data_IF_759225713232
#
_entry.id   IF_759225713232
#
_cell.length_a   1.000
_cell.length_b   1.000
_cell.length_c   1.000
_cell.angle_alpha   90.00
_cell.angle_beta   90.00
_cell.angle_gamma   90.00
#
_symmetry.space_group_name_H-M   'P 1'
#
loop_
_entity.id
_entity.type
_entity.pdbx_description
1 polymer ?
#
# COMPACT_ATOMS: atom_id res chain seq x y z
N UNK A 1 5.25 -2.95 10.09
CA UNK A 1 3.70 -2.44 10.16
C UNK A 1 4.51 -1.22 11.03
N UNK A 2 5.09 -1.12 12.33
CA UNK A 2 5.37 -0.29 13.07
C UNK A 2 6.19 1.16 11.97
N UNK A 3 6.73 0.71 11.34
CA UNK A 3 7.94 1.54 10.53
C UNK A 3 6.51 2.49 9.50
N UNK A 4 5.36 1.67 9.04
CA UNK A 4 4.63 2.76 8.26
C UNK A 4 3.52 3.72 9.03
N UNK A 5 2.97 2.93 10.33
CA UNK A 5 2.14 3.90 10.90
C UNK A 5 3.07 5.23 11.48
N UNK A 6 4.28 5.74 11.71
CA UNK A 6 4.89 6.62 12.28
C UNK A 6 4.68 6.97 11.03
N UNK A 7 5.19 6.91 9.69
CA UNK A 7 5.14 7.93 8.54
C UNK A 7 4.07 8.57 7.88
N UNK A 8 3.32 7.48 8.30
CA UNK A 8 1.93 8.03 7.53
C UNK A 8 1.17 9.19 8.75
N UNK A 9 1.44 8.91 9.86
CA UNK A 9 0.99 10.26 11.24
C UNK A 9 1.92 11.24 10.77
N UNK A 10 3.32 10.86 10.53
CA UNK A 10 3.90 12.34 10.13
C UNK A 10 2.84 13.16 8.81
N UNK A 11 2.90 12.18 7.69
CA UNK A 11 2.18 13.04 6.20
C UNK A 11 1.16 13.54 6.05
N UNK A 12 0.27 12.72 7.36
CA UNK A 12 -1.63 12.75 7.74
C UNK A 12 -1.85 13.03 8.65
N UNK A 13 -0.96 13.83 9.48
CA UNK A 13 -1.50 14.22 11.20
C UNK A 13 -3.17 14.42 11.14
N UNK A 14 -3.77 14.49 10.03
CA UNK A 14 -5.03 14.77 10.65
C UNK A 14 -6.18 13.40 10.34
N UNK A 15 -5.31 12.28 10.00
CA UNK A 15 -5.98 11.18 9.94
C UNK A 15 -5.66 10.20 11.36
N UNK A 16 -6.61 9.58 11.44
CA UNK A 16 -6.45 8.37 12.38
C UNK A 16 -6.02 7.29 12.35
N UNK A 17 -4.67 6.84 12.58
CA UNK A 17 -3.80 5.98 12.30
C UNK A 17 -3.36 5.03 13.29
N UNK A 18 -4.46 3.89 13.38
CA UNK A 18 -4.18 2.72 14.31
C UNK A 18 -4.46 1.07 13.82
N UNK A 19 -3.95 0.75 14.76
CA UNK A 19 -4.05 -0.85 14.77
C UNK A 19 -5.11 -1.68 15.08
N UNK A 20 -5.86 -2.29 14.63
CA UNK A 20 -7.20 -3.10 15.28
C UNK A 20 -6.79 -4.26 16.35
N UNK A 21 -7.95 -4.55 16.99
CA UNK A 21 -7.67 -6.36 17.87
C UNK A 21 -7.05 -7.56 17.02
N UNK A 22 -6.80 -7.51 15.96
CA UNK A 22 -6.80 -8.56 14.77
C UNK A 22 -5.06 -7.60 14.17
N UNK A 23 -4.59 -6.70 14.47
CA UNK A 23 -3.51 -6.60 13.82
C UNK A 23 -3.15 -5.43 12.65
N UNK A 24 -4.57 -5.25 11.97
CA UNK A 24 -4.39 -4.73 10.71
C UNK A 24 -4.41 -3.23 10.62
N UNK A 25 -3.81 -2.44 10.38
CA UNK A 25 -3.26 -1.18 10.21
C UNK A 25 -4.86 -0.36 9.74
N UNK A 26 -5.34 0.43 10.07
CA UNK A 26 -6.96 1.49 9.99
C UNK A 26 -6.09 2.58 9.85
N UNK A 27 -6.02 2.96 8.41
CA UNK A 27 -6.30 4.77 8.10
C UNK A 27 -7.55 5.09 7.81
N UNK A 28 -8.21 6.18 9.09
CA UNK A 28 -9.39 6.84 8.16
C UNK A 28 -9.12 8.47 8.31
N UNK A 29 -9.90 8.65 7.41
CA UNK A 29 -10.11 10.25 6.94
C UNK A 29 -11.02 10.59 6.80
N UNK A 30 -11.84 11.79 6.58
CA UNK A 30 -12.84 12.47 6.51
C UNK A 30 -13.57 12.09 4.96
N UNK A 31 -13.15 11.66 4.25
CA UNK A 31 -12.96 10.68 3.00
C UNK A 31 -13.23 9.55 3.01
N UNK A 32 -12.79 9.02 3.97
CA UNK A 32 -13.08 7.40 3.71
C UNK A 32 -12.19 6.74 4.90
N UNK A 33 -11.98 5.12 4.65
CA UNK A 33 -10.96 4.70 5.77
C UNK A 33 -10.62 3.38 4.75
N UNK A 34 -9.07 3.03 4.97
CA UNK A 34 -8.16 2.11 4.50
C UNK A 34 -8.08 1.48 5.28
N UNK A 35 -8.34 -0.49 5.34
CA UNK A 35 -7.39 -1.28 6.13
C UNK A 35 -5.70 -1.89 5.36
N UNK A 36 -5.49 -1.76 6.15
CA UNK A 36 -3.66 -2.68 5.69
C UNK A 36 -3.58 -4.14 6.98
N UNK A 37 -4.15 -5.23 5.64
CA UNK A 37 -3.87 -6.42 6.49
C UNK A 37 -2.73 -7.09 5.96
N UNK A 38 -2.33 -7.65 7.46
CA UNK A 38 -1.24 -8.70 6.84
C UNK A 38 -1.82 -9.98 6.83
N UNK A 39 -1.74 -10.53 5.45
CA UNK A 39 -2.31 -11.82 5.20
C UNK A 39 -1.52 -13.20 5.62
N UNK A 40 -2.05 -14.25 6.04
CA UNK A 40 -0.88 -15.45 6.13
C UNK A 40 -0.52 -15.96 5.55
N UNK A 41 -1.36 -15.68 3.98
CA UNK A 41 -0.76 -16.64 3.19
C UNK A 41 -0.91 -16.44 1.42
N UNK A 42 -1.37 -15.83 1.83
CA UNK A 42 -2.76 -15.89 -0.07
C UNK A 42 -1.89 -14.51 -1.47
N UNK A 43 -0.65 -14.90 -1.69
CA UNK A 43 -0.31 -13.94 -2.65
C UNK A 43 -0.64 -14.84 -4.21
N UNK A 44 -1.08 -14.43 -5.45
CA UNK A 44 -0.74 -14.86 -6.73
C UNK A 44 0.57 -15.75 -6.78
N UNK A 45 0.38 -16.79 -7.57
CA UNK A 45 1.75 -17.60 -8.03
C UNK A 45 2.62 -16.79 -8.89
N UNK A 46 1.78 -15.93 -9.74
CA UNK A 46 3.27 -14.93 -10.85
C UNK A 46 3.80 -13.80 -9.48
N UNK A 47 3.16 -13.54 -8.89
CA UNK A 47 3.21 -12.29 -8.29
C UNK A 47 4.46 -13.05 -7.21
N UNK A 48 4.17 -13.92 -6.95
CA UNK A 48 5.00 -14.22 -5.69
C UNK A 48 6.38 -14.88 -6.04
N UNK A 49 6.48 -15.47 -7.42
CA UNK A 49 7.45 -15.20 -8.04
C UNK A 49 8.27 -14.57 -7.89
N UNK A 50 8.03 -13.33 -8.60
CA UNK A 50 8.61 -11.50 -8.75
C UNK A 50 8.76 -10.91 -7.48
N UNK A 51 8.23 -11.42 -6.55
CA UNK A 51 8.38 -10.67 -4.71
C UNK A 51 9.65 -11.53 -4.65
N UNK A 52 9.60 -12.54 -4.78
CA UNK A 52 10.70 -13.86 -3.89
C UNK A 52 12.34 -13.37 -4.29
N UNK A 53 11.64 -13.20 -6.44
CA UNK A 53 13.21 -12.70 -6.91
C UNK A 53 13.67 -11.61 -6.42
N UNK A 54 13.07 -10.61 -6.11
CA UNK A 54 13.90 -9.11 -6.07
C UNK A 54 13.60 -8.95 -4.54
N UNK A 55 12.83 -9.16 -3.23
CA UNK A 55 12.78 -9.35 -1.93
C UNK A 55 13.23 -10.23 -1.07
N UNK A 56 14.23 -10.27 -0.30
CA UNK A 56 14.41 -11.71 0.63
C UNK A 56 13.90 -11.36 2.00
N UNK A 57 13.01 -12.27 2.04
CA UNK A 57 12.18 -12.12 3.32
C UNK A 57 11.09 -11.10 3.41
N UNK A 58 10.41 -11.23 1.89
CA UNK A 58 8.72 -10.17 2.09
C UNK A 58 8.14 -10.40 3.09
N UNK A 59 7.56 -8.96 3.24
CA UNK A 59 6.40 -8.87 4.65
C UNK A 59 5.05 -8.30 3.26
N UNK A 60 4.24 -9.53 3.58
CA UNK A 60 3.17 -9.00 2.60
C UNK A 60 1.73 -8.08 3.52
N UNK A 61 1.43 -6.95 2.17
CA UNK A 61 0.28 -6.42 2.88
C UNK A 61 -0.83 -6.41 1.83
N UNK A 62 -2.19 -6.64 2.08
CA UNK A 62 -3.47 -6.78 1.45
C UNK A 62 -3.85 -5.41 1.68
N UNK A 63 -4.45 -5.01 0.82
CA UNK A 63 -5.46 -3.65 1.20
C UNK A 63 -6.64 -3.85 0.24
N UNK A 64 -7.80 -3.52 0.38
CA UNK A 64 -9.15 -3.81 0.24
C UNK A 64 -9.43 -2.53 -0.80
N UNK A 65 -10.11 -2.68 -1.73
CA UNK A 65 -9.99 -2.05 -2.75
C UNK A 65 -11.11 -0.67 -2.98
N UNK A 66 -11.27 -0.32 -1.45
CA UNK A 66 -12.29 0.66 -0.79
C UNK A 66 -11.65 1.84 -0.33
N UNK A 67 -11.95 3.37 -0.57
CA UNK A 67 -10.97 4.42 -0.36
C UNK A 67 -9.97 4.51 -1.05
N UNK A 68 -10.16 4.27 -2.67
CA UNK A 68 -8.95 4.26 -3.48
C UNK A 68 -8.14 5.63 -3.61
N UNK A 69 -8.67 6.99 -3.26
CA UNK A 69 -8.85 8.17 -2.97
C UNK A 69 -7.51 8.21 -1.96
N UNK A 70 -7.76 7.71 -1.06
CA UNK A 70 -7.21 7.94 0.52
C UNK A 70 -6.32 6.28 0.23
N UNK A 71 -6.02 5.77 -0.20
CA UNK A 71 -5.02 4.77 -0.31
C UNK A 71 -3.89 4.99 -0.95
N UNK A 72 -4.27 5.98 -2.79
CA UNK A 72 -3.45 6.97 -3.42
C UNK A 72 -2.52 7.49 -2.87
N UNK A 73 -2.96 8.31 -2.01
CA UNK A 73 -2.61 9.29 -0.83
C UNK A 73 -1.60 8.69 0.32
N UNK A 74 -1.87 7.80 0.51
CA UNK A 74 -1.27 6.65 1.64
C UNK A 74 0.50 6.28 0.97
N UNK A 75 -0.09 5.66 -0.07
CA UNK A 75 1.05 5.15 -1.12
C UNK A 75 2.20 6.32 -1.44
N UNK A 76 1.25 7.28 -1.83
CA UNK A 76 2.64 8.52 -1.85
C UNK A 76 3.85 8.94 -1.05
N UNK A 77 2.94 9.07 0.17
CA UNK A 77 3.48 9.15 1.25
C UNK A 77 4.94 7.74 1.54
N UNK A 78 4.06 6.68 1.70
CA UNK A 78 5.10 5.51 2.35
C UNK A 78 6.12 4.61 1.07
N UNK A 79 5.45 4.99 -0.08
CA UNK A 79 6.10 4.37 -1.86
C UNK A 79 7.54 4.65 -1.93
N UNK A 80 8.15 6.36 -1.82
CA UNK A 80 9.04 6.39 -1.81
C UNK A 80 10.86 5.13 -1.27
N UNK A 81 10.46 4.45 -0.65
CA UNK A 81 11.44 3.27 -0.08
C UNK A 81 11.78 2.16 -0.85
N UNK A 82 13.22 2.01 -0.93
CA UNK A 82 13.80 0.58 -2.52
C UNK A 82 13.35 -0.62 -2.36
N UNK A 83 12.56 -0.93 -0.75
CA UNK A 83 12.18 -2.37 -0.63
C UNK A 83 10.63 -2.66 -0.38
N UNK A 84 9.90 -1.59 -1.37
CA UNK A 84 8.54 -1.08 -1.17
C UNK A 84 8.23 -1.86 -3.12
N UNK A 85 7.31 -3.37 -3.07
CA UNK A 85 6.93 -3.95 -4.14
C UNK A 85 5.44 -3.31 -4.15
N UNK A 86 4.67 -2.69 -5.40
CA UNK A 86 2.96 -2.58 -4.87
C UNK A 86 2.33 -3.46 -6.02
N UNK A 87 1.66 -4.25 -5.72
CA UNK A 87 0.96 -4.94 -6.01
C UNK A 87 -0.39 -3.97 -6.61
N UNK A 88 -0.95 -3.89 -7.67
CA UNK A 88 -2.63 -3.29 -7.42
C UNK A 88 -3.70 -4.46 -8.08
N UNK A 89 -2.87 -5.63 -8.76
CA UNK A 89 -3.48 -6.69 -9.16
C UNK A 89 -4.70 -6.59 -10.10
N UNK A 90 -4.23 -5.84 -10.92
CA UNK A 90 -4.48 -5.30 -12.61
C UNK A 90 -3.76 -5.94 -13.30
N UNK A 91 -2.40 -6.52 -13.25
CA UNK A 91 -1.62 -6.37 -14.01
C UNK A 91 -0.74 -5.60 -13.95
N UNK A 92 -0.42 -4.43 -12.68
CA UNK A 92 0.62 -3.60 -12.56
C UNK A 92 1.36 -3.86 -11.23
N UNK A 93 2.81 -4.10 -11.13
CA UNK A 93 3.40 -4.95 -10.44
C UNK A 93 4.61 -3.77 -10.43
N UNK A 94 5.04 -2.98 -9.81
CA UNK A 94 5.77 -1.50 -9.54
C UNK A 94 6.49 -1.43 -8.07
N UNK A 95 7.81 -1.12 -8.20
CA UNK A 95 8.81 -1.11 -7.07
C UNK A 95 7.96 0.71 -6.67
N UNK A 96 8.04 0.16 -5.14
CA UNK A 96 6.88 2.00 -4.46
C UNK A 96 7.60 3.55 -5.50
N UNK A 97 9.10 3.58 -5.37
CA UNK A 97 8.99 4.79 -6.15
C UNK A 97 8.26 5.10 -7.44
N UNK A 98 8.68 3.83 -8.53
CA UNK A 98 7.89 3.93 -9.94
C UNK A 98 6.27 3.98 -9.52
N UNK A 99 5.85 3.45 -8.51
CA UNK A 99 4.44 3.58 -8.21
C UNK A 99 3.81 4.70 -7.96
N UNK A 100 5.04 5.44 -7.58
CA UNK A 100 4.52 7.09 -6.59
C UNK A 100 4.74 8.12 -7.86
N UNK A 101 5.32 7.78 -8.89
CA UNK A 101 5.71 8.51 -10.19
C UNK A 101 4.58 8.41 -10.99
N UNK A 102 3.97 7.11 -11.06
CA UNK A 102 3.40 6.67 -11.66
C UNK A 102 1.71 7.68 -11.59
N UNK A 103 1.52 7.47 -10.37
CA UNK A 103 0.51 8.25 -9.32
C UNK A 103 0.69 9.61 -9.71
N UNK A 104 1.89 10.62 -9.90
CA UNK A 104 2.01 11.97 -9.59
C UNK A 104 1.80 12.38 -11.14
N UNK A 105 2.13 11.76 -12.14
CA UNK A 105 2.19 11.62 -13.33
C UNK A 105 1.14 11.82 -14.44
N UNK A 106 -0.01 10.62 -13.28
CA UNK A 106 -1.29 10.27 -13.96
C UNK A 106 -2.34 10.66 -12.70
N UNK A 107 -2.15 11.31 -12.13
CA UNK A 107 -3.33 11.54 -11.09
C UNK A 107 -4.76 10.84 -11.17
N UNK A 108 -5.46 10.84 -12.31
CA UNK A 108 -6.98 10.48 -12.98
C UNK A 108 -6.37 8.85 -13.37
N UNK A 109 -5.16 8.13 -13.23
CA UNK A 109 -5.18 6.80 -13.79
C UNK A 109 -5.96 5.65 -13.05
N UNK A 110 -6.85 5.37 -13.59
CA UNK A 110 -8.08 4.16 -13.23
C UNK A 110 -7.11 2.99 -12.61
N UNK A 111 -7.49 2.50 -11.44
CA UNK A 111 -6.72 1.15 -10.86
C UNK A 111 -7.19 0.01 -11.84
N UNK A 112 -8.12 0.18 -12.29
CA UNK A 112 -8.48 -1.35 -13.22
C UNK A 112 -7.85 -0.89 -14.41
N UNK A 113 -7.30 -0.41 -15.10
CA UNK A 113 -7.14 -0.15 -16.99
C UNK A 113 -5.61 -0.99 -16.52
#
# INVERSE_FOLDING_TARGET
MPEFKAQLTQCFPAFLIEHNASGDLIIEAATGHVYINQPDSEVDIEAAQLIYATLSNPIIYHVPYRGLGLLKQALTCIGNRDKLLIDNNFGTLLRGHEFVKKLVNQPNWKWCE
#
